data_IF_912486977566
#
_entry.id   IF_912486977566
#
_cell.length_a   1.000
_cell.length_b   1.000
_cell.length_c   1.000
_cell.angle_alpha   90.00
_cell.angle_beta   90.00
_cell.angle_gamma   90.00
#
_symmetry.space_group_name_H-M   'P 1'
#
loop_
_entity.id
_entity.type
_entity.pdbx_description
1 polymer ?
#
# COMPACT_ATOMS: atom_id res chain seq x y z
N UNK A 1 1.71 -6.83 -20.29
CA UNK A 1 2.27 -5.73 -21.12
C UNK A 1 2.45 -6.73 -22.86
N UNK A 2 1.34 -5.72 -23.53
CA UNK A 2 1.30 -5.95 -25.19
C UNK A 2 2.47 -5.24 -25.34
N UNK A 3 3.35 -5.85 -26.55
CA UNK A 3 4.42 -4.94 -27.63
C UNK A 3 3.51 -4.11 -28.36
N UNK A 4 4.59 -3.07 -28.21
CA UNK A 4 3.90 -1.91 -29.20
C UNK A 4 4.43 -2.04 -30.70
N UNK A 5 4.01 -2.11 -31.50
CA UNK A 5 3.83 -1.85 -32.97
C UNK A 5 5.18 -0.80 -33.59
N UNK A 6 6.02 -1.05 -34.34
CA UNK A 6 6.94 0.28 -34.97
C UNK A 6 6.01 1.43 -34.88
N UNK A 7 6.64 2.61 -34.60
CA UNK A 7 6.30 3.60 -34.32
C UNK A 7 6.41 4.81 -36.00
N UNK A 8 5.00 5.39 -36.30
CA UNK A 8 5.08 6.13 -37.32
C UNK A 8 5.66 7.68 -37.39
N UNK A 9 7.06 8.40 -37.71
CA UNK A 9 7.29 9.41 -37.19
C UNK A 9 5.88 10.61 -37.70
N UNK A 10 5.54 11.00 -36.14
CA UNK A 10 4.77 12.60 -36.39
C UNK A 10 3.54 12.19 -35.13
N UNK A 11 3.47 10.29 -34.55
CA UNK A 11 2.52 10.34 -34.19
C UNK A 11 3.03 9.88 -32.64
N UNK A 12 1.93 10.85 -31.63
CA UNK A 12 2.75 11.09 -30.31
C UNK A 12 2.81 9.49 -29.64
N UNK A 13 3.42 8.74 -29.04
CA UNK A 13 3.93 7.49 -28.13
C UNK A 13 2.28 7.68 -27.15
N UNK A 14 1.93 6.38 -27.33
CA UNK A 14 0.73 6.38 -25.84
C UNK A 14 1.59 6.39 -24.46
N UNK A 15 1.51 7.27 -23.95
CA UNK A 15 1.92 7.41 -22.88
C UNK A 15 1.23 6.21 -21.87
N UNK A 16 1.68 5.33 -21.02
CA UNK A 16 1.17 4.09 -20.49
C UNK A 16 1.40 4.90 -19.02
N UNK A 17 0.20 5.52 -18.53
CA UNK A 17 0.47 6.38 -16.93
C UNK A 17 -0.07 4.86 -15.99
N UNK A 18 1.09 3.84 -16.00
CA UNK A 18 0.23 2.75 -15.20
C UNK A 18 1.32 3.21 -13.42
N UNK A 19 0.66 3.68 -12.44
CA UNK A 19 0.70 3.83 -11.35
C UNK A 19 -0.62 4.07 -10.82
N UNK A 20 -1.00 3.31 -10.12
CA UNK A 20 -2.34 3.23 -9.41
C UNK A 20 -1.69 3.07 -7.81
N UNK A 21 -2.50 4.19 -7.24
CA UNK A 21 -1.96 4.27 -5.61
C UNK A 21 -2.91 3.61 -4.99
N UNK A 22 -2.61 2.62 -3.82
CA UNK A 22 -3.65 1.47 -3.73
C UNK A 22 -3.44 2.37 -2.00
N UNK A 23 -3.69 3.59 -1.79
CA UNK A 23 -3.90 3.83 -0.01
C UNK A 23 -2.90 3.83 0.10
N UNK A 24 -2.52 4.54 1.30
CA UNK A 24 -2.38 4.28 2.72
C UNK A 24 -2.62 3.66 3.79
N UNK A 25 -2.33 2.17 4.28
CA UNK A 25 -2.65 1.87 5.52
C UNK A 25 -1.61 1.98 6.95
N UNK A 26 -2.25 1.83 8.10
CA UNK A 26 -1.23 2.09 9.12
C UNK A 26 -1.67 0.69 9.73
N UNK A 27 0.09 0.17 10.45
CA UNK A 27 -0.14 -1.46 10.88
C UNK A 27 0.51 -0.67 12.37
N UNK A 28 -0.57 -1.31 13.40
CA UNK A 28 -0.07 -1.60 14.38
C UNK A 28 0.39 -3.41 15.14
N UNK A 29 0.94 -2.90 16.05
CA UNK A 29 1.71 -4.65 16.49
C UNK A 29 2.05 -4.41 17.89
N UNK A 30 1.65 -4.75 18.84
CA UNK A 30 1.96 -4.93 20.56
C UNK A 30 2.48 -7.14 20.16
N UNK A 31 3.38 -6.70 21.65
CA UNK A 31 4.16 -7.65 21.87
C UNK A 31 3.77 -8.41 23.09
N UNK A 32 2.92 -9.92 23.29
CA UNK A 32 3.17 -10.13 24.35
C UNK A 32 4.13 -10.51 25.00
N UNK A 33 4.18 -9.86 26.12
CA UNK A 33 6.10 -10.42 26.76
C UNK A 33 5.80 -11.73 27.86
N UNK A 34 4.58 -12.20 27.78
CA UNK A 34 4.71 -14.16 28.46
C UNK A 34 4.21 -14.39 27.83
N UNK A 35 3.87 -14.74 26.18
CA UNK A 35 3.79 -15.60 25.26
C UNK A 35 4.65 -15.95 23.99
N UNK A 36 5.23 -14.60 24.47
CA UNK A 36 6.22 -14.57 22.50
C UNK A 36 5.80 -13.96 22.02
N UNK A 37 4.33 -13.45 22.29
CA UNK A 37 3.51 -13.66 20.43
C UNK A 37 3.30 -12.00 20.00
N UNK A 38 3.44 -11.79 18.95
CA UNK A 38 3.32 -10.67 18.20
C UNK A 38 1.48 -10.86 17.74
N UNK A 39 0.85 -9.49 18.39
CA UNK A 39 -0.79 -9.39 17.89
C UNK A 39 -0.25 -8.23 16.79
N UNK A 40 -0.85 -8.15 15.57
CA UNK A 40 -0.84 -7.56 14.80
C UNK A 40 -2.75 -7.14 13.95
N UNK A 41 -2.55 -5.55 14.02
CA UNK A 41 -3.78 -5.05 13.04
C UNK A 41 -3.35 -3.74 12.25
N UNK A 42 -4.15 -3.57 11.45
CA UNK A 42 -4.21 -2.72 10.51
C UNK A 42 -5.53 -1.70 10.22
N UNK A 43 -5.17 -0.46 9.85
CA UNK A 43 -6.57 0.36 9.92
C UNK A 43 -5.85 1.48 8.26
N UNK A 44 -7.20 1.92 7.98
CA UNK A 44 -6.95 3.01 7.28
C UNK A 44 -7.01 4.25 7.68
N UNK A 45 -7.31 4.76 8.58
CA UNK A 45 -7.04 6.07 9.47
C UNK A 45 -5.77 6.07 9.97
N UNK A 46 -5.40 6.83 10.72
CA UNK A 46 -3.84 7.03 12.04
C UNK A 46 -5.19 7.87 13.15
N UNK A 47 -5.49 6.95 13.99
CA UNK A 47 -6.38 7.86 15.14
C UNK A 47 -5.65 7.02 16.52
N UNK A 48 -5.00 8.31 17.21
CA UNK A 48 -4.28 7.79 18.64
C UNK A 48 -5.39 6.97 18.97
N UNK A 49 -6.63 6.70 18.75
CA UNK A 49 -7.76 5.80 19.64
C UNK A 49 -7.29 4.33 19.41
N UNK A 50 -6.84 4.61 18.18
CA UNK A 50 -6.54 3.23 17.56
C UNK A 50 -5.08 2.33 18.03
N UNK A 51 -4.66 3.04 18.68
CA UNK A 51 -3.19 2.86 19.16
C UNK A 51 -3.53 1.90 20.59
N UNK A 52 -4.29 2.70 21.18
CA UNK A 52 -4.53 2.38 22.28
C UNK A 52 -5.54 0.82 22.59
N UNK A 53 -6.52 0.72 21.93
CA UNK A 53 -6.88 -0.68 21.77
C UNK A 53 -6.14 -1.47 21.02
N UNK A 54 -5.12 -1.41 20.13
CA UNK A 54 -4.63 -2.33 20.06
C UNK A 54 -3.31 -2.81 20.54
N UNK A 55 -2.96 -2.14 21.96
CA UNK A 55 -1.67 -2.35 22.74
C UNK A 55 -2.18 -3.15 23.63
#
# INVERSE_FOLDING_TARGET
TQPMLAMVPGVPLRRTPKYKRNGISNLYAALDVASGKVITKMTVAKRAVEFIISS
#
